data_IF_826309943415
#
_entry.id   IF_826309943415
#
_cell.length_a   1.000
_cell.length_b   1.000
_cell.length_c   1.000
_cell.angle_alpha   90.00
_cell.angle_beta   90.00
_cell.angle_gamma   90.00
#
_symmetry.space_group_name_H-M   'P 1'
#
loop_
_entity.id
_entity.type
_entity.pdbx_description
1 polymer ?
#
# COMPACT_ATOMS: atom_id res chain seq x y z
N UNK A 1 -8.14 -9.64 -10.23
CA UNK A 1 -8.66 -9.41 -9.43
C UNK A 1 -7.53 -9.71 -7.96
N UNK A 2 -8.53 -8.99 -7.04
CA UNK A 2 -7.54 -8.34 -5.42
C UNK A 2 -6.82 -9.55 -5.22
N UNK A 3 -5.47 -9.08 -4.50
CA UNK A 3 -4.58 -9.75 -3.16
C UNK A 3 -4.48 -8.92 -2.45
N UNK A 4 -4.21 -9.28 -0.92
CA UNK A 4 -4.16 -8.28 0.12
C UNK A 4 -3.40 -8.86 1.49
N UNK A 5 -2.59 -8.28 1.92
CA UNK A 5 -1.92 -8.75 2.92
C UNK A 5 -1.90 -7.71 4.13
N UNK A 6 -2.14 -8.33 5.26
CA UNK A 6 -2.69 -7.75 6.16
C UNK A 6 -2.12 -8.00 7.53
N UNK A 7 -2.00 -7.45 8.57
CA UNK A 7 -1.31 -8.13 9.78
C UNK A 7 -0.08 -7.39 10.20
N UNK A 8 0.78 -7.60 11.14
CA UNK A 8 1.77 -6.66 11.55
C UNK A 8 2.95 -7.05 11.25
N UNK A 9 2.92 -6.19 9.70
CA UNK A 9 3.97 -6.33 8.83
C UNK A 9 5.30 -6.45 9.07
N UNK A 10 5.66 -5.37 10.27
CA UNK A 10 7.25 -5.16 10.29
C UNK A 10 8.05 -6.19 11.47
N UNK A 11 7.02 -7.32 12.19
CA UNK A 11 7.34 -8.59 12.19
C UNK A 11 7.24 -10.09 11.59
N UNK A 12 6.47 -9.88 11.00
CA UNK A 12 6.18 -10.68 9.90
C UNK A 12 6.96 -11.22 8.96
N UNK A 13 7.96 -10.37 8.62
CA UNK A 13 9.03 -10.37 7.29
C UNK A 13 8.48 -9.83 5.99
N UNK A 14 8.78 -10.56 4.97
CA UNK A 14 8.24 -10.85 3.79
C UNK A 14 7.41 -12.12 3.70
N UNK A 15 6.00 -11.36 3.09
CA UNK A 15 4.69 -11.95 2.87
C UNK A 15 3.93 -12.11 1.54
N UNK A 16 3.73 -12.90 1.23
CA UNK A 16 3.19 -12.77 -0.27
C UNK A 16 2.05 -13.65 -0.60
N UNK A 17 1.73 -13.46 -1.72
CA UNK A 17 0.16 -13.79 -2.05
C UNK A 17 0.79 -15.07 -3.96
N UNK A 18 -0.18 -15.18 -4.61
CA UNK A 18 0.32 -15.42 -6.14
C UNK A 18 0.80 -14.08 -6.58
N UNK A 19 0.44 -12.97 -6.33
CA UNK A 19 0.67 -11.82 -7.04
C UNK A 19 1.17 -10.73 -7.20
N UNK A 20 1.51 -10.67 -5.66
CA UNK A 20 2.19 -9.23 -4.45
C UNK A 20 2.57 -10.46 -2.94
N UNK A 21 4.22 -9.40 -3.35
CA UNK A 21 5.05 -9.80 -1.65
C UNK A 21 5.35 -8.12 -1.70
N UNK A 22 5.56 -8.11 -0.51
CA UNK A 22 5.42 -7.29 0.74
C UNK A 22 6.33 -7.59 1.65
N UNK A 23 7.54 -6.50 1.54
CA UNK A 23 8.26 -6.78 3.13
C UNK A 23 7.54 -4.93 3.65
N UNK A 24 7.35 -5.20 4.79
CA UNK A 24 7.55 -3.52 5.39
C UNK A 24 7.93 -3.52 6.89
N UNK A 25 8.30 -2.44 6.84
CA UNK A 25 8.90 -1.58 8.28
C UNK A 25 7.74 -1.31 9.18
N UNK A 26 6.64 -1.02 8.73
CA UNK A 26 5.22 -0.19 9.89
C UNK A 26 4.65 -1.00 10.31
N UNK A 27 4.56 -1.23 11.30
CA UNK A 27 3.93 -2.14 12.69
C UNK A 27 2.42 -3.08 11.85
N UNK A 28 1.61 -2.20 12.02
CA UNK A 28 0.85 -2.74 11.52
C UNK A 28 -0.09 -2.14 9.97
N UNK A 29 -0.15 -2.74 8.93
CA UNK A 29 -0.58 -2.15 8.03
C UNK A 29 -1.64 -3.26 7.02
N UNK A 30 -2.62 -2.43 6.12
CA UNK A 30 -3.37 -3.49 4.68
C UNK A 30 -2.89 -3.22 3.92
N UNK A 31 -2.40 -3.93 2.85
CA UNK A 31 -2.01 -3.81 1.76
C UNK A 31 -2.48 -4.72 0.56
N UNK A 32 -3.31 -4.05 -0.33
CA UNK A 32 -3.87 -5.00 -1.13
C UNK A 32 -3.59 -3.99 -2.46
N UNK A 33 -3.99 -5.13 -3.53
CA UNK A 33 -3.60 -4.61 -4.68
C UNK A 33 -4.91 -5.15 -5.79
N UNK A 34 -5.63 -4.53 -6.50
CA UNK A 34 -7.16 -4.46 -7.26
C UNK A 34 -6.74 -4.30 -8.60
N UNK A 35 -6.98 -5.24 -9.68
CA UNK A 35 -6.86 -4.98 -10.95
C UNK A 35 -8.11 -4.17 -11.07
N UNK A 36 -8.17 -3.32 -11.90
CA UNK A 36 -9.49 -2.43 -12.32
C UNK A 36 -9.36 -2.76 -14.07
N UNK A 37 -9.52 -3.40 -14.73
CA UNK A 37 -9.67 -3.87 -16.05
C UNK A 37 -10.16 -5.43 -15.89
N UNK A 38 -10.67 -6.29 -15.60
CA UNK A 38 -11.40 -7.66 -15.46
C UNK A 38 -10.05 -8.42 -15.89
N UNK A 39 -8.80 -8.32 -15.61
CA UNK A 39 -8.08 -9.07 -15.44
C UNK A 39 -7.18 -9.68 -14.31
N UNK A 40 -6.21 -10.61 -14.33
CA UNK A 40 -5.45 -11.16 -13.49
C UNK A 40 -4.28 -10.03 -12.95
N UNK A 41 -3.89 -9.86 -12.16
CA UNK A 41 -2.71 -8.74 -11.33
C UNK A 41 -1.65 -9.07 -12.34
N UNK A 42 -1.31 -10.35 -12.59
CA UNK A 42 -0.57 -10.11 -13.49
C UNK A 42 -0.36 -9.60 -14.99
N UNK A 43 -1.55 -9.65 -16.01
CA UNK A 43 -1.60 -9.34 -17.16
C UNK A 43 -2.11 -7.64 -17.01
N UNK A 44 -3.09 -7.08 -15.84
CA UNK A 44 -3.40 -5.89 -15.84
C UNK A 44 -2.50 -5.02 -16.04
N UNK A 45 -3.11 -4.04 -16.94
CA UNK A 45 -2.21 -2.97 -17.60
C UNK A 45 -3.12 -1.48 -16.30
N UNK A 46 -3.97 -2.20 -15.56
CA UNK A 46 -4.24 -0.68 -14.54
C UNK A 46 -4.45 -1.37 -13.04
N UNK A 47 -3.98 -0.96 -11.99
CA UNK A 47 -4.07 -1.55 -10.77
C UNK A 47 -4.44 -0.81 -9.65
N UNK A 48 -4.99 -0.87 -9.07
CA UNK A 48 -5.21 0.06 -7.59
C UNK A 48 -4.19 -0.78 -6.47
N UNK A 49 -3.38 0.08 -5.53
CA UNK A 49 -2.56 -0.33 -4.74
C UNK A 49 -3.25 0.84 -3.50
N UNK A 50 -3.54 0.14 -2.58
CA UNK A 50 -3.99 0.26 -1.19
C UNK A 50 -3.23 0.06 -0.31
N UNK A 51 -2.35 1.09 0.69
CA UNK A 51 -1.84 0.88 1.86
C UNK A 51 -2.14 1.74 2.75
N UNK A 52 -2.52 1.03 3.85
CA UNK A 52 -2.75 1.66 4.89
C UNK A 52 -2.16 1.47 6.19
N UNK A 53 -2.09 2.23 7.11
CA UNK A 53 -1.86 1.97 8.24
C UNK A 53 -3.05 2.22 9.78
N UNK A 54 -1.70 2.41 10.52
CA UNK A 54 -3.53 2.77 11.69
C UNK A 54 -3.86 4.01 11.13
N UNK A 55 -5.48 3.96 11.63
CA UNK A 55 -5.99 5.10 10.93
C UNK A 55 -6.88 5.89 12.47
N UNK A 56 -6.32 6.87 12.66
CA UNK A 56 -7.26 7.04 14.36
C UNK A 56 -7.10 8.72 14.30
N UNK A 57 -8.56 9.19 14.87
CA UNK A 57 -8.81 10.39 15.05
C UNK A 57 -7.48 11.29 15.68
N UNK A 58 -7.67 12.71 15.44
CA UNK A 58 -6.61 13.56 16.12
C UNK A 58 -6.67 13.21 17.74
N UNK A 59 -6.00 13.21 18.11
CA UNK A 59 -5.66 12.61 19.69
C UNK A 59 -6.63 11.57 20.42
N UNK A 60 -6.58 10.44 19.12
CA UNK A 60 -6.89 9.36 19.66
C UNK A 60 -5.90 8.79 20.52
N UNK A 61 -6.08 8.24 21.80
CA UNK A 61 -5.33 7.67 22.99
C UNK A 61 -6.00 6.09 23.36
N UNK A 62 -4.98 5.57 23.61
CA UNK A 62 -4.94 4.33 24.19
C UNK A 62 -4.27 4.60 25.74
N UNK A 63 -4.82 3.54 26.78
CA UNK A 63 -3.95 3.43 27.91
C UNK A 63 -2.45 2.69 27.34
N UNK A 64 -1.56 3.10 28.37
CA UNK A 64 0.08 2.19 28.02
C UNK A 64 0.24 1.03 27.86
N UNK A 65 -0.53 -0.39 27.91
CA UNK A 65 -0.70 -1.57 27.26
C UNK A 65 -1.36 -1.52 25.92
N UNK A 66 -1.82 -0.13 25.23
CA UNK A 66 -2.60 -0.30 24.23
C UNK A 66 -3.74 -1.17 24.28
N UNK A 67 -4.24 -1.91 25.00
CA UNK A 67 -5.27 -2.96 25.37
C UNK A 67 -6.68 -2.03 25.54
N UNK A 68 -7.01 -0.84 25.94
CA UNK A 68 -8.21 -0.20 26.35
C UNK A 68 -8.01 1.12 25.40
N UNK A 69 -9.02 1.47 24.70
CA UNK A 69 -9.20 2.79 24.35
C UNK A 69 -9.84 3.80 25.85
N UNK A 70 -8.94 5.24 25.66
CA UNK A 70 -9.10 6.06 26.61
C UNK A 70 -9.65 7.37 26.17
N UNK A 71 -9.39 7.90 24.65
CA UNK A 71 -10.53 8.63 24.26
C UNK A 71 -10.57 8.46 23.14
N UNK A 72 -11.75 8.84 22.44
CA UNK A 72 -11.51 8.71 20.31
C UNK A 72 -11.29 9.73 19.81
N UNK A 73 -10.44 11.02 20.40
CA UNK A 73 -10.06 11.90 19.87
C UNK A 73 -11.54 12.82 19.16
N UNK A 74 -11.20 13.85 17.74
CA UNK A 74 -11.91 14.48 17.14
C UNK A 74 -11.26 14.44 15.66
N UNK A 75 -12.37 14.90 14.93
CA UNK A 75 -11.70 14.57 13.20
C UNK A 75 -10.57 15.22 13.25
N UNK A 76 -9.94 15.61 12.36
CA UNK A 76 -10.00 14.50 11.31
C UNK A 76 -9.13 13.05 11.44
N UNK A 77 -9.42 12.24 10.96
CA UNK A 77 -8.48 11.01 10.95
C UNK A 77 -7.01 11.16 10.54
N UNK A 78 -6.30 10.60 11.30
CA UNK A 78 -4.43 10.70 10.72
C UNK A 78 -4.71 9.30 10.45
N UNK A 79 -3.70 9.00 9.20
CA UNK A 79 -3.47 7.67 9.26
C UNK A 79 -1.67 7.60 8.74
N UNK A 80 -0.96 6.89 9.88
CA UNK A 80 0.29 6.76 9.87
C UNK A 80 0.99 6.12 8.27
N UNK A 81 1.93 6.81 7.99
CA UNK A 81 2.22 6.55 6.59
C UNK A 81 3.02 4.84 6.71
N UNK A 82 2.83 3.90 5.33
CA UNK A 82 3.13 2.61 5.32
C UNK A 82 4.77 3.01 4.29
N UNK A 83 5.44 2.42 5.47
CA UNK A 83 7.21 1.57 4.36
C UNK A 83 7.20 0.54 3.79
N UNK A 84 6.67 0.46 2.76
CA UNK A 84 7.31 -0.91 2.40
C UNK A 84 7.64 -0.84 1.01
N UNK A 85 8.49 -2.14 0.61
CA UNK A 85 8.99 -2.29 -0.47
C UNK A 85 8.23 -3.44 -1.38
N UNK A 86 7.51 -3.16 -2.41
CA UNK A 86 6.20 -3.97 -3.04
C UNK A 86 7.22 -4.79 -4.13
N UNK A 87 6.32 -5.70 -4.67
CA UNK A 87 7.04 -6.61 -5.29
C UNK A 87 5.62 -7.74 -6.25
N UNK A 88 5.03 -6.64 -7.10
CA UNK A 88 3.94 -6.97 -7.84
C UNK A 88 4.38 -7.71 -9.40
N UNK A 89 3.69 -9.12 -9.25
CA UNK A 89 3.86 -10.15 -10.15
C UNK A 89 3.57 -9.70 -11.38
N UNK A 90 4.02 -9.77 -12.60
CA UNK A 90 3.54 -9.10 -14.24
C UNK A 90 3.98 -9.61 -15.51
N UNK A 91 3.52 -9.96 -15.90
CA UNK A 91 3.70 -10.32 -17.52
C UNK A 91 4.08 -8.95 -18.14
N UNK A 92 3.60 -7.56 -17.79
CA UNK A 92 3.84 -6.66 -18.43
C UNK A 92 5.08 -5.52 -18.06
N UNK A 93 5.46 -4.77 -19.18
CA UNK A 93 7.10 -4.52 -18.84
C UNK A 93 7.07 -2.77 -18.90
N UNK A 94 5.66 -2.21 -19.14
CA UNK A 94 5.40 -0.49 -19.54
C UNK A 94 4.34 -0.45 -18.36
N UNK A 95 4.17 -0.76 -17.06
CA UNK A 95 3.70 -0.23 -16.06
C UNK A 95 4.65 1.18 -15.13
N UNK A 96 3.82 1.84 -14.66
CA UNK A 96 4.41 3.12 -13.83
C UNK A 96 4.00 2.73 -12.53
N UNK A 97 3.81 3.85 -11.66
CA UNK A 97 3.31 3.79 -10.04
C UNK A 97 2.85 5.20 -10.11
N UNK A 98 1.95 5.50 -9.58
CA UNK A 98 1.50 7.10 -9.55
C UNK A 98 0.99 7.48 -8.28
N UNK A 99 1.48 7.91 -7.41
CA UNK A 99 0.87 8.27 -6.09
C UNK A 99 -0.05 9.25 -6.44
N UNK A 100 -1.31 8.98 -5.68
CA UNK A 100 -2.78 9.39 -6.03
C UNK A 100 -3.30 9.88 -4.84
N UNK A 101 -3.60 11.38 -4.30
CA UNK A 101 -4.48 11.88 -3.66
C UNK A 101 -6.33 11.75 -3.17
N UNK A 102 -6.11 11.69 -2.10
CA UNK A 102 -7.26 11.37 -1.87
C UNK A 102 -8.68 12.17 -2.73
N UNK A 103 -8.72 13.13 -3.69
CA UNK A 103 -9.76 13.82 -4.24
C UNK A 103 -9.08 13.40 -6.08
N UNK A 104 -8.28 12.21 -5.78
CA UNK A 104 -7.96 11.64 -7.32
C UNK A 104 -6.50 12.44 -7.66
N UNK A 105 -5.96 13.55 -7.24
CA UNK A 105 -4.75 14.23 -8.20
C UNK A 105 -3.64 13.09 -7.94
N UNK A 106 -3.30 13.53 -9.08
CA UNK A 106 -1.98 12.58 -9.32
C UNK A 106 -0.50 13.40 -8.91
N UNK A 107 0.57 12.40 -8.18
CA UNK A 107 1.59 13.08 -7.86
C UNK A 107 2.63 12.56 -8.91
N UNK A 108 4.30 12.34 -8.92
CA UNK A 108 5.16 12.62 -9.64
C UNK A 108 5.49 10.77 -9.72
N UNK A 109 5.71 9.71 -10.53
CA UNK A 109 6.14 8.68 -11.14
C UNK A 109 7.12 8.14 -9.79
N UNK A 110 6.37 7.02 -9.34
CA UNK A 110 7.82 6.14 -8.25
C UNK A 110 8.90 5.68 -9.32
N UNK A 111 9.73 5.62 -8.90
CA UNK A 111 11.07 5.16 -9.24
C UNK A 111 10.32 3.41 -8.82
N UNK A 112 10.97 2.80 -10.26
CA UNK A 112 10.47 0.99 -9.84
C UNK A 112 12.03 0.16 -11.01
N UNK A 113 11.78 -0.85 -10.88
CA UNK A 113 12.51 -1.53 -11.96
C UNK A 113 11.43 -2.96 -11.72
N UNK A 114 12.18 -3.47 -13.03
CA UNK A 114 11.26 -4.50 -13.23
C UNK A 114 12.85 -5.72 -13.42
N UNK A 115 12.31 -6.76 -12.94
CA UNK A 115 13.18 -8.05 -11.84
C UNK A 115 12.43 -9.49 -12.12
N UNK A 116 12.68 -10.49 -12.73
CA UNK A 116 12.80 -11.51 -12.70
C UNK A 116 11.12 -12.05 -12.53
N UNK A 117 10.29 -11.48 -13.33
CA UNK A 117 8.91 -11.34 -13.76
C UNK A 117 8.27 -10.59 -12.77
N UNK A 118 8.82 -9.35 -11.78
CA UNK A 118 7.64 -8.63 -11.23
C UNK A 118 8.13 -6.89 -11.26
N UNK A 119 7.35 -6.26 -10.97
CA UNK A 119 7.67 -4.99 -10.99
C UNK A 119 7.94 -4.36 -9.46
N UNK A 120 9.31 -3.82 -9.03
CA UNK A 120 9.82 -3.86 -7.66
C UNK A 120 9.52 -1.92 -7.57
N UNK A 121 9.31 -1.44 -6.48
CA UNK A 121 9.01 -0.08 -6.02
C UNK A 121 9.13 0.01 -4.86
N UNK A 122 9.73 1.11 -4.01
CA UNK A 122 9.12 1.19 -2.53
C UNK A 122 8.10 2.48 -2.34
N UNK A 123 7.04 2.43 -1.19
CA UNK A 123 6.08 3.06 -0.72
C UNK A 123 6.05 3.78 0.81
N UNK A 124 6.28 4.83 0.78
CA UNK A 124 6.82 5.85 2.26
C UNK A 124 6.19 7.25 2.10
N UNK A 125 6.40 7.39 3.31
CA UNK A 125 5.82 8.99 3.89
C UNK A 125 5.51 9.81 3.10
N UNK A 126 6.65 9.98 1.53
CA UNK A 126 7.06 11.42 1.16
C UNK A 126 5.99 11.28 -0.05
N UNK A 127 4.96 10.01 -0.37
CA UNK A 127 3.84 9.73 -1.27
C UNK A 127 2.70 10.49 -0.73
N UNK A 128 2.43 10.94 0.29
CA UNK A 128 1.61 11.89 1.49
C UNK A 128 0.35 10.80 0.75
N UNK A 129 0.44 9.61 0.83
CA UNK A 129 -0.90 8.98 0.22
C UNK A 129 -1.15 7.53 0.89
N UNK A 130 -2.41 7.17 0.70
CA UNK A 130 -2.74 5.50 0.59
C UNK A 130 -2.89 4.72 -0.66
N UNK A 131 -2.90 5.64 -1.46
CA UNK A 131 -3.29 5.01 -2.68
C UNK A 131 -2.44 5.28 -4.11
N UNK A 132 -2.00 4.38 -5.02
CA UNK A 132 -0.73 3.98 -5.65
C UNK A 132 -1.91 3.46 -6.82
N UNK A 133 -1.55 4.26 -8.29
CA UNK A 133 -1.96 3.61 -9.11
C UNK A 133 -1.18 3.23 -10.06
N UNK A 134 -1.01 2.17 -10.31
CA UNK A 134 0.33 1.21 -10.97
C UNK A 134 -0.88 0.49 -12.48
N UNK A 135 -0.18 1.81 -13.90
CA UNK A 135 -0.79 1.95 -15.07
C UNK A 135 0.16 1.60 -15.98
N UNK A 136 -0.36 0.89 -17.46
CA UNK A 136 0.48 1.85 -18.44
C UNK A 136 1.20 2.69 -19.02
N UNK A 137 2.31 3.08 -19.29
CA UNK A 137 2.67 4.35 -19.97
C UNK A 137 1.77 4.11 -21.41
#
# INVERSE_FOLDING_TARGET
RTQAITGFLAKAGEQKTSGLTVTSTTTFATIAASALDDQTLSQSGRILLTAVGRAENTDFTYNLLRNRKLSSGSGPILIDPVRATISLRTTRTDLQIIPVAADGTKGDPLASRYADGALQFEIGPAAKTIYYLVQAR
#
